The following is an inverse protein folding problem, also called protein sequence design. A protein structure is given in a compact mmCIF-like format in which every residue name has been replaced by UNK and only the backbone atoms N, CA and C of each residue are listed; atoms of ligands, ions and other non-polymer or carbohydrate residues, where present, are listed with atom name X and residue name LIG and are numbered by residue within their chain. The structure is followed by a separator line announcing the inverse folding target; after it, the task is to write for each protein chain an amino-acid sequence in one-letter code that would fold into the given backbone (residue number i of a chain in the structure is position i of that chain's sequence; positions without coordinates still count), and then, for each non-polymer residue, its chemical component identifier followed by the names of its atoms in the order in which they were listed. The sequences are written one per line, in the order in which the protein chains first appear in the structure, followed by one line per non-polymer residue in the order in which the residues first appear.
data_IF_775591182618
#
_entry.id   IF_775591182618
#
_cell.length_a   1.000
_cell.length_b   1.000
_cell.length_c   1.000
_cell.angle_alpha   90.00
_cell.angle_beta   90.00
_cell.angle_gamma   90.00
#
_symmetry.space_group_name_H-M   'P 1'
#
loop_
_entity.id
_entity.type
_entity.pdbx_description
1 polymer ?
#
# COMPACT_ATOMS: atom_id res chain seq x y z
N UNK A 1 6.25 -37.52 16.31
CA UNK A 1 5.35 -36.32 16.16
C UNK A 1 5.64 -35.13 15.53
N UNK A 2 6.24 -35.05 14.26
CA UNK A 2 7.28 -33.90 13.68
C UNK A 2 6.21 -32.73 13.64
N UNK A 3 6.92 -31.25 14.29
CA UNK A 3 6.51 -30.32 14.28
C UNK A 3 6.44 -29.65 12.66
N UNK A 4 4.76 -29.34 12.33
CA UNK A 4 4.67 -28.87 11.01
C UNK A 4 5.08 -27.64 11.23
N UNK A 5 6.19 -27.30 10.35
CA UNK A 5 6.52 -25.84 10.33
C UNK A 5 5.53 -25.03 9.94
N UNK A 6 5.21 -24.44 10.93
CA UNK A 6 4.65 -22.55 11.11
C UNK A 6 4.86 -22.34 9.90
N UNK A 7 3.44 -22.02 9.18
CA UNK A 7 3.24 -22.01 7.84
C UNK A 7 4.26 -20.48 7.29
N UNK A 8 5.27 -20.59 6.22
CA UNK A 8 5.83 -19.75 5.57
C UNK A 8 5.32 -17.89 5.99
N UNK A 9 4.06 -17.86 5.82
CA UNK A 9 3.01 -16.59 6.46
C UNK A 9 3.45 -16.37 8.05
N UNK A 10 3.73 -17.20 9.09
CA UNK A 10 3.71 -17.32 10.38
C UNK A 10 4.98 -16.85 10.64
N UNK A 11 6.51 -16.61 9.78
CA UNK A 11 7.74 -16.78 10.00
C UNK A 11 7.73 -15.23 9.61
N UNK A 12 6.82 -14.49 8.65
CA UNK A 12 7.15 -13.35 8.46
C UNK A 12 6.45 -12.18 8.82
N UNK A 13 4.65 -12.97 9.01
CA UNK A 13 3.77 -12.12 9.12
C UNK A 13 3.37 -12.07 10.44
N UNK A 14 3.62 -10.72 10.93
CA UNK A 14 3.05 -10.53 12.64
C UNK A 14 1.50 -10.26 12.40
N UNK A 15 0.49 -10.26 13.78
CA UNK A 15 -0.55 -9.65 13.79
C UNK A 15 -0.70 -8.53 13.59
N UNK A 16 0.27 -7.78 13.56
CA UNK A 16 0.43 -6.15 13.28
C UNK A 16 0.16 -6.20 11.51
N UNK A 17 1.31 -6.12 10.87
CA UNK A 17 1.43 -7.12 9.38
C UNK A 17 0.01 -7.26 8.81
N UNK A 18 -0.57 -8.57 9.47
CA UNK A 18 -1.99 -8.44 9.00
C UNK A 18 -3.39 -7.91 9.45
N UNK A 19 -2.87 -6.23 10.35
CA UNK A 19 -3.71 -5.47 10.49
C UNK A 19 -3.62 -4.88 9.65
N UNK A 20 -2.68 -4.31 9.03
CA UNK A 20 -2.02 -3.59 7.78
C UNK A 20 -3.07 -4.14 6.28
N UNK A 21 -2.94 -5.47 6.25
CA UNK A 21 -3.28 -6.37 5.21
C UNK A 21 -4.88 -6.00 5.09
N UNK A 22 -5.55 -6.16 6.39
CA UNK A 22 -7.16 -6.31 6.23
C UNK A 22 -7.44 -4.53 5.82
N UNK A 23 -6.53 -3.70 6.60
CA UNK A 23 -7.05 -2.18 6.37
C UNK A 23 -7.25 -1.89 4.97
N UNK A 24 -5.88 -2.60 4.57
CA UNK A 24 -5.54 -2.18 3.04
C UNK A 24 -6.49 -2.88 1.86
N UNK A 25 -6.97 -4.12 2.36
CA UNK A 25 -7.96 -5.15 1.57
C UNK A 25 -9.30 -3.90 1.79
N UNK A 26 -9.50 -3.90 2.55
CA UNK A 26 -10.90 -2.84 2.99
C UNK A 26 -11.15 -1.62 2.18
N UNK A 27 -9.84 -1.04 2.14
CA UNK A 27 -9.52 0.12 0.99
C UNK A 27 -9.93 -0.30 -0.43
N UNK A 28 -9.15 -1.22 -0.75
CA UNK A 28 -9.26 -1.57 -1.88
C UNK A 28 -10.75 -2.01 -2.59
N UNK A 29 -11.43 -2.98 -1.44
CA UNK A 29 -12.70 -3.71 -1.61
C UNK A 29 -13.90 -2.42 -1.38
N UNK A 30 -14.09 -1.73 -0.80
CA UNK A 30 -15.03 -0.48 -0.28
C UNK A 30 -14.65 0.75 -1.42
N UNK A 31 -13.48 1.24 -1.06
CA UNK A 31 -13.05 2.42 -2.05
C UNK A 31 -12.87 2.84 -3.41
N UNK A 32 -11.64 1.29 -4.29
CA UNK A 32 -11.56 1.41 -5.49
C UNK A 32 -12.33 0.35 -6.43
N UNK A 33 -12.56 -1.47 -5.68
CA UNK A 33 -12.83 -2.16 -6.89
C UNK A 33 -14.55 -2.21 -7.46
N UNK A 34 -15.29 -1.38 -6.32
CA UNK A 34 -16.93 -1.39 -6.88
C UNK A 34 -16.88 -0.12 -7.38
N UNK A 35 -15.96 0.53 -8.21
CA UNK A 35 -15.85 1.79 -8.73
C UNK A 35 -15.07 1.39 -10.43
N UNK A 36 -14.07 0.52 -10.57
CA UNK A 36 -12.78 0.30 -11.16
C UNK A 36 -13.78 0.54 -12.65
N UNK A 37 -14.81 -0.20 -13.17
CA UNK A 37 -15.79 -0.89 -14.42
C UNK A 37 -15.97 0.79 -15.03
N UNK A 38 -16.47 1.92 -14.05
CA UNK A 38 -17.48 2.76 -14.12
C UNK A 38 -15.71 4.16 -15.09
N UNK A 39 -15.01 3.45 -14.20
CA UNK A 39 -13.51 4.76 -14.25
C UNK A 39 -12.60 4.45 -15.15
N UNK A 40 -12.34 2.89 -16.00
CA UNK A 40 -12.46 2.50 -17.09
C UNK A 40 -12.98 2.52 -18.14
N UNK A 41 -14.43 2.66 -17.87
CA UNK A 41 -15.14 3.57 -19.03
C UNK A 41 -15.03 4.63 -19.67
N UNK A 42 -14.75 5.72 -18.22
CA UNK A 42 -14.85 7.54 -18.19
C UNK A 42 -13.35 7.57 -19.23
N UNK A 43 -12.45 6.21 -18.49
CA UNK A 43 -10.85 7.10 -18.97
C UNK A 43 -9.99 7.51 -17.87
N UNK A 44 -10.72 7.47 -16.39
CA UNK A 44 -10.34 7.91 -15.32
C UNK A 44 -10.99 7.98 -14.04
N UNK A 45 -10.09 8.23 -13.39
CA UNK A 45 -9.95 7.71 -12.07
C UNK A 45 -10.21 9.03 -11.05
N UNK A 46 -10.25 8.92 -9.98
CA UNK A 46 -10.24 10.41 -8.95
C UNK A 46 -9.12 10.32 -8.23
N UNK A 47 -8.13 10.31 -9.06
CA UNK A 47 -6.55 9.73 -8.21
C UNK A 47 -6.30 11.11 -6.79
N UNK A 48 -6.70 12.20 -7.31
CA UNK A 48 -6.16 13.06 -6.26
C UNK A 48 -7.22 13.12 -4.49
N UNK A 49 -8.60 12.49 -4.87
CA UNK A 49 -9.56 12.17 -3.63
C UNK A 49 -8.79 10.86 -3.12
N UNK A 50 -8.69 9.78 -4.03
CA UNK A 50 -7.85 8.28 -3.20
C UNK A 50 -6.59 8.78 -2.72
N UNK A 51 -6.04 8.96 -3.09
CA UNK A 51 -4.20 9.58 -2.73
C UNK A 51 -4.74 10.51 -1.92
N UNK A 52 -4.96 11.56 -1.50
CA UNK A 52 -5.26 12.14 0.13
C UNK A 52 -5.96 11.16 0.78
N UNK A 53 -7.11 10.45 0.49
CA UNK A 53 -7.72 9.40 1.46
C UNK A 53 -6.31 8.28 2.10
N UNK A 54 -5.61 7.77 1.03
CA UNK A 54 -4.74 6.97 1.12
C UNK A 54 -3.58 7.38 2.47
N UNK A 55 -3.56 8.89 1.82
CA UNK A 55 -2.00 9.09 2.94
C UNK A 55 -2.90 9.55 4.33
N UNK A 56 -4.21 9.96 4.54
CA UNK A 56 -4.54 10.45 5.42
C UNK A 56 -4.61 9.09 6.26
N UNK A 57 -4.78 7.84 5.56
CA UNK A 57 -4.46 5.95 6.25
C UNK A 57 -3.19 5.67 6.62
N UNK A 58 -2.52 6.78 6.40
CA UNK A 58 -0.88 6.27 6.08
C UNK A 58 -0.31 5.34 5.37
N UNK A 59 -0.91 4.57 4.13
CA UNK A 59 -0.95 4.32 3.18
C UNK A 59 0.51 4.00 2.44
N UNK A 60 0.42 5.77 2.09
CA UNK A 60 1.40 6.17 1.17
C UNK A 60 3.24 6.47 1.82
N UNK A 61 2.65 6.07 3.43
CA UNK A 61 3.78 6.60 3.76
C UNK A 61 4.44 5.08 4.87
N UNK A 62 4.41 4.14 4.03
CA UNK A 62 4.34 3.28 5.22
C UNK A 62 6.03 3.15 6.15
N UNK A 63 6.81 3.11 5.18
CA UNK A 63 8.53 3.11 5.85
C UNK A 63 9.11 4.16 5.76
N UNK A 64 8.62 5.10 5.36
CA UNK A 64 9.44 6.52 5.43
C UNK A 64 9.69 6.85 6.51
N UNK A 65 10.31 8.08 7.36
CA UNK A 65 10.48 8.47 8.05
C UNK A 65 9.59 9.50 8.66
N UNK A 66 9.31 9.57 10.09
CA UNK A 66 7.92 9.82 10.62
C UNK A 66 7.97 10.91 11.01
N UNK A 67 9.69 11.88 10.35
CA UNK A 67 9.69 13.42 10.49
C UNK A 67 9.18 14.15 9.04
N UNK A 68 8.96 13.07 8.34
CA UNK A 68 8.24 13.81 7.16
C UNK A 68 7.00 12.96 6.48
N UNK A 69 6.15 12.72 7.52
CA UNK A 69 4.75 12.06 7.63
C UNK A 69 4.68 10.35 7.48
N UNK A 70 5.48 9.84 7.55
CA UNK A 70 5.47 8.17 7.13
C UNK A 70 5.32 7.60 8.18
N UNK A 71 5.42 6.30 8.62
CA UNK A 71 4.93 5.63 9.57
C UNK A 71 6.52 4.89 10.28
N UNK A 72 7.18 4.84 9.59
CA UNK A 72 8.89 4.60 9.92
C UNK A 72 8.42 2.76 10.02
N UNK A 73 7.85 2.24 9.39
CA UNK A 73 7.85 0.62 9.51
C UNK A 73 8.51 -0.37 8.40
N UNK A 74 8.66 -1.22 8.80
CA UNK A 74 9.23 -1.94 7.83
C UNK A 74 9.19 -2.67 6.22
N UNK A 75 9.94 -3.72 5.47
CA UNK A 75 9.72 -4.32 4.66
C UNK A 75 8.45 -4.81 4.68
N UNK A 76 8.16 -5.70 5.60
CA UNK A 76 6.84 -6.68 5.79
C UNK A 76 5.81 -6.25 5.73
N UNK A 77 5.85 -5.17 6.44
CA UNK A 77 4.81 -3.89 6.33
C UNK A 77 4.51 -3.46 4.97
N UNK A 78 5.43 -2.96 4.75
CA UNK A 78 5.03 -2.84 2.70
C UNK A 78 4.77 -3.71 2.03
N UNK A 79 5.62 -4.96 2.09
CA UNK A 79 5.62 -6.49 1.38
C UNK A 79 3.32 -7.00 1.56
N UNK A 80 3.08 -6.84 2.96
CA UNK A 80 1.86 -6.75 2.92
C UNK A 80 0.94 -5.99 2.12
N UNK A 81 1.26 -4.39 2.37
CA UNK A 81 0.22 -3.17 1.43
C UNK A 81 0.04 -3.92 0.27
N UNK A 82 1.75 -3.82 -0.67
CA UNK A 82 1.87 -4.51 -1.82
C UNK A 82 0.83 -5.41 -2.99
N UNK A 83 1.02 -6.71 -1.53
CA UNK A 83 0.37 -7.70 -1.84
C UNK A 83 -1.49 -7.66 -1.74
N UNK A 84 -1.48 -6.33 -0.92
CA UNK A 84 -3.50 -6.31 -1.14
C UNK A 84 -3.54 -5.47 -1.88
N UNK A 85 -2.78 -4.26 -2.35
CA UNK A 85 -2.64 -3.70 -4.03
C UNK A 85 -2.89 -4.91 -5.27
N UNK A 86 -2.64 -5.22 -5.47
CA UNK A 86 -2.35 -6.55 -6.04
C UNK A 86 -3.95 -7.20 -6.50
N UNK A 87 -4.90 -7.08 -5.56
CA UNK A 87 -6.48 -7.39 -5.72
C UNK A 87 -6.71 -5.96 -5.75
N UNK A 88 -6.39 -4.94 -6.66
CA UNK A 88 -7.16 -4.13 -6.89
C UNK A 88 -6.96 -4.50 -8.91
N UNK A 89 -8.51 -3.97 -8.72
CA UNK A 89 -9.22 -5.28 -10.79
C UNK A 89 -8.83 -3.84 -11.94
N UNK A 90 -8.02 -2.72 -11.74
CA UNK A 90 -7.52 -2.07 -12.42
C UNK A 90 -6.31 -1.60 -12.14
N UNK A 91 -5.08 -2.56 -13.22
CA UNK A 91 -3.77 -2.86 -13.04
C UNK A 91 -3.19 -1.00 -13.13
N UNK A 92 -3.70 -0.12 -13.88
CA UNK A 92 -3.44 1.45 -13.43
C UNK A 92 -3.30 1.92 -12.58
N UNK A 93 -4.59 1.62 -11.57
CA UNK A 93 -4.53 2.13 -10.30
C UNK A 93 -3.14 1.76 -9.00
N UNK A 94 -3.15 0.42 -9.55
CA UNK A 94 -2.21 -0.03 -8.72
C UNK A 94 -0.96 0.50 -8.93
N UNK A 95 -0.32 0.26 -10.08
CA UNK A 95 1.03 0.94 -10.58
C UNK A 95 0.71 2.58 -10.16
N UNK A 96 -0.46 3.38 -10.53
CA UNK A 96 -0.25 4.76 -9.80
C UNK A 96 0.13 4.68 -8.84
N UNK A 97 -0.04 3.76 -7.26
CA UNK A 97 0.24 4.10 -6.24
C UNK A 97 1.32 3.59 -5.88
N UNK A 98 2.07 2.64 -6.69
CA UNK A 98 3.43 1.75 -6.36
C UNK A 98 4.48 3.11 -6.67
N UNK A 99 3.89 3.58 -8.18
CA UNK A 99 4.74 4.94 -8.57
C UNK A 99 5.59 5.76 -8.02
N UNK A 100 3.93 6.02 -6.66
CA UNK A 100 4.48 7.38 -5.81
C UNK A 100 4.79 6.31 -4.36
N UNK A 101 4.55 5.33 -3.93
CA UNK A 101 5.30 4.22 -2.91
C UNK A 101 6.78 4.13 -3.13
N UNK A 102 7.16 3.42 -4.49
CA UNK A 102 7.87 2.85 -4.74
C UNK A 102 8.91 3.07 -5.85
N UNK A 103 8.84 4.01 -6.32
CA UNK A 103 10.02 4.82 -7.41
C UNK A 103 9.95 6.27 -7.32
N UNK A 104 8.98 7.48 -7.24
CA UNK A 104 8.77 8.73 -6.93
C UNK A 104 9.39 9.40 -5.86
N UNK A 105 8.98 8.72 -4.11
CA UNK A 105 9.09 8.54 -2.39
C UNK A 105 10.47 8.03 -2.41
N UNK A 106 11.13 6.83 -3.00
CA UNK A 106 12.32 6.69 -2.62
C UNK A 106 13.33 7.32 -3.17
N UNK A 107 13.37 7.79 -4.09
CA UNK A 107 14.21 9.25 -4.84
C UNK A 107 14.47 10.38 -4.17
N UNK A 108 13.39 10.36 -3.64
CA UNK A 108 13.19 11.78 -3.01
C UNK A 108 13.98 11.86 -1.31
N UNK A 109 13.70 10.02 -0.73
CA UNK A 109 13.76 9.60 0.62
C UNK A 109 15.49 9.36 0.62
N UNK A 110 15.92 8.72 -0.28
CA UNK A 110 17.65 8.31 -0.35
C UNK A 110 18.10 10.07 -0.94
N UNK A 111 17.76 10.73 -1.46
CA UNK A 111 18.28 11.89 -2.16
C UNK A 111 18.20 13.25 -2.11
N UNK A 112 17.24 13.19 -1.62
CA UNK A 112 16.50 14.47 -1.22
C UNK A 112 17.30 15.20 -0.31
N UNK A 113 17.37 16.75 -0.35
CA UNK A 113 18.11 17.31 0.93
C UNK A 113 17.09 18.02 1.32
N UNK A 114 16.99 18.26 2.77
CA UNK A 114 16.18 19.65 3.50
C UNK A 114 15.83 20.89 2.94
N UNK A 115 16.72 20.71 1.63
CA UNK A 115 16.61 22.08 0.88
C UNK A 115 16.46 22.51 0.27
#
# INVERSE_FOLDING_TARGET
MGNRLDTSEQIYFTKDHNMVRRAVRDFVNKEINPFVDEWEEQGYAPLKKLFKKMGELGFLGIRYDPKYGGQGLDYWYETAFLEELGHIKALGLAVAITVQTNMATPAIDEFGSDF
#
